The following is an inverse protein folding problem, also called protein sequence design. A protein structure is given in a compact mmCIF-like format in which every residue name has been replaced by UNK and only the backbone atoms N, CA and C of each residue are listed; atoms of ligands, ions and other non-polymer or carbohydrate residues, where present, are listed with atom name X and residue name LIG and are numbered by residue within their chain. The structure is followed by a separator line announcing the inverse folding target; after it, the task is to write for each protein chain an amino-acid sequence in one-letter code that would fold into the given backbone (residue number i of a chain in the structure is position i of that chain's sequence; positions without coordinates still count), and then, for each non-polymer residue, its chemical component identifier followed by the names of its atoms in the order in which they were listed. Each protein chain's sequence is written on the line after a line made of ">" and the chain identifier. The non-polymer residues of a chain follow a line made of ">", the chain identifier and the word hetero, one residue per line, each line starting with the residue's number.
data_IF_561986595570
#
_entry.id   IF_561986595570
#
_cell.length_a   1.000
_cell.length_b   1.000
_cell.length_c   1.000
_cell.angle_alpha   90.00
_cell.angle_beta   90.00
_cell.angle_gamma   90.00
#
_symmetry.space_group_name_H-M   'P 1'
#
loop_
_entity.id
_entity.type
_entity.pdbx_description
1 polymer ?
#
# COMPACT_ATOMS: atom_id res chain seq x y z
N UNK A 1 -4.30 36.39 -1.14
CA UNK A 1 -5.43 35.56 -1.53
C UNK A 1 -4.61 34.75 -0.87
N UNK A 2 -6.08 34.73 0.27
CA UNK A 2 -5.21 33.76 1.65
C UNK A 2 -6.15 32.08 0.87
N UNK A 3 -4.94 31.27 0.16
CA UNK A 3 -5.44 29.86 -0.42
C UNK A 3 -5.37 29.09 1.04
N UNK A 4 -6.53 28.78 1.26
CA UNK A 4 -6.69 27.83 1.81
C UNK A 4 -5.90 26.62 0.91
N UNK A 5 -4.92 26.50 1.76
CA UNK A 5 -3.61 25.19 1.26
C UNK A 5 -4.95 23.87 1.34
N UNK A 6 -4.45 23.31 0.22
CA UNK A 6 -5.36 21.74 0.13
C UNK A 6 -5.11 20.77 1.50
N UNK A 7 -6.08 20.09 2.48
CA UNK A 7 -5.99 19.32 3.61
C UNK A 7 -4.38 18.19 3.62
N UNK A 8 -3.72 18.73 3.91
CA UNK A 8 -2.56 18.06 3.66
C UNK A 8 -2.45 17.09 5.31
N UNK A 9 -2.30 15.43 4.96
CA UNK A 9 -1.83 15.19 5.86
C UNK A 9 -0.42 14.89 6.10
N UNK A 10 0.07 15.21 7.34
CA UNK A 10 1.33 15.31 8.25
C UNK A 10 1.56 14.31 8.39
N UNK A 11 2.71 13.40 7.55
CA UNK A 11 3.01 11.84 8.06
C UNK A 11 3.96 12.03 9.66
N UNK A 12 4.57 12.67 9.67
CA UNK A 12 4.90 13.37 11.10
C UNK A 12 3.99 12.98 12.01
N UNK A 13 3.05 13.76 12.44
CA UNK A 13 1.70 13.65 13.02
C UNK A 13 1.14 12.07 13.08
N UNK A 14 0.43 11.96 11.56
CA UNK A 14 0.11 10.64 11.71
C UNK A 14 0.89 9.39 12.60
N UNK A 15 2.29 9.16 12.00
CA UNK A 15 3.09 8.45 12.88
C UNK A 15 3.39 8.56 14.22
N UNK A 16 3.57 9.66 14.63
CA UNK A 16 3.51 10.27 16.36
C UNK A 16 1.75 10.02 16.85
N UNK A 17 0.82 9.68 16.12
CA UNK A 17 -0.37 9.63 16.92
C UNK A 17 -0.81 7.93 16.45
N UNK A 18 -0.54 7.33 15.60
CA UNK A 18 -0.62 6.06 15.54
C UNK A 18 0.30 4.78 16.00
N UNK A 19 1.29 5.18 15.58
CA UNK A 19 2.84 4.47 14.78
C UNK A 19 3.41 4.09 16.56
N UNK A 20 3.47 2.78 16.57
CA UNK A 20 4.36 2.37 18.23
C UNK A 20 5.84 1.91 17.68
N UNK A 21 6.80 2.47 18.64
CA UNK A 21 8.05 1.62 17.80
C UNK A 21 9.16 0.41 18.61
N UNK A 22 8.55 -0.27 17.37
CA UNK A 22 8.96 -1.81 17.88
C UNK A 22 9.82 -2.36 18.48
N UNK A 23 10.60 -3.52 18.84
CA UNK A 23 11.43 -3.66 19.76
C UNK A 23 12.75 -3.76 19.16
N UNK A 24 12.29 -4.63 17.58
CA UNK A 24 12.89 -4.76 16.50
C UNK A 24 14.03 -3.01 16.19
N UNK A 25 13.22 -2.01 16.02
CA UNK A 25 13.98 -1.09 15.71
C UNK A 25 15.48 -0.49 16.39
N UNK A 26 15.52 -0.54 17.74
CA UNK A 26 16.71 -0.75 18.42
C UNK A 26 17.83 -1.91 18.08
N UNK A 27 17.42 -2.90 17.59
CA UNK A 27 18.44 -4.12 16.94
C UNK A 27 18.73 -4.13 15.64
N UNK A 28 17.61 -3.24 15.10
CA UNK A 28 18.18 -3.11 13.57
C UNK A 28 19.19 -2.13 13.56
N UNK A 29 19.44 -1.00 14.21
CA UNK A 29 20.66 0.24 14.37
C UNK A 29 21.90 -0.41 14.91
N UNK A 30 21.82 -1.83 15.93
CA UNK A 30 22.74 -2.87 16.46
C UNK A 30 23.81 -3.15 15.17
N UNK A 31 22.67 -4.05 14.00
CA UNK A 31 22.84 -4.75 12.99
C UNK A 31 23.86 -3.94 11.77
N UNK A 32 22.89 -2.26 11.67
CA UNK A 32 23.36 -1.87 10.67
C UNK A 32 24.33 -1.20 10.78
N UNK A 33 25.12 -1.43 11.97
CA UNK A 33 26.59 -0.81 12.62
C UNK A 33 27.43 -1.69 12.83
N UNK A 34 26.99 -2.62 12.41
CA UNK A 34 28.36 -3.48 11.89
C UNK A 34 28.99 -3.33 10.57
N UNK A 35 30.33 -3.95 10.69
CA UNK A 35 31.84 -3.34 10.26
C UNK A 35 30.99 -3.85 8.26
N UNK A 36 30.46 -4.93 8.32
CA UNK A 36 30.77 -5.63 7.31
C UNK A 36 29.30 -5.23 6.73
N UNK A 37 28.60 -4.40 7.11
CA UNK A 37 27.69 -3.58 6.90
C UNK A 37 27.33 -2.36 6.66
N UNK A 38 28.85 -1.78 6.57
CA UNK A 38 29.18 -0.24 6.18
C UNK A 38 28.81 0.40 4.95
N UNK A 39 28.81 -0.42 3.75
CA UNK A 39 28.17 0.12 2.63
C UNK A 39 26.83 -0.41 1.90
N UNK A 40 26.18 -1.55 2.85
CA UNK A 40 24.95 -1.47 2.25
C UNK A 40 23.85 -0.08 2.42
N UNK A 41 23.15 -0.63 1.22
CA UNK A 41 21.89 0.43 1.18
C UNK A 41 20.59 0.52 2.99
N UNK A 42 20.05 1.00 3.23
CA UNK A 42 18.93 0.64 4.16
C UNK A 42 18.11 0.09 3.92
N UNK A 43 17.64 -0.15 2.52
CA UNK A 43 16.79 -1.32 1.87
C UNK A 43 17.49 -2.65 2.03
N UNK A 44 18.89 -2.80 2.02
CA UNK A 44 19.30 -3.98 1.64
C UNK A 44 19.26 -4.70 3.08
N UNK A 45 19.97 -3.22 4.33
CA UNK A 45 19.65 -3.50 5.69
C UNK A 45 18.34 -4.17 6.31
N UNK A 46 17.48 -3.14 5.96
CA UNK A 46 16.06 -4.07 6.42
C UNK A 46 15.80 -4.98 5.62
N UNK A 47 16.41 -5.69 4.58
CA UNK A 47 15.11 -7.03 3.99
C UNK A 47 16.74 -7.82 4.77
N UNK A 48 18.10 -7.52 4.95
CA UNK A 48 18.59 -8.95 5.59
C UNK A 48 18.28 -8.81 6.50
N UNK A 49 18.06 -7.78 7.99
CA UNK A 49 17.60 -7.56 8.98
C UNK A 49 16.04 -8.54 9.42
N UNK A 50 15.20 -8.15 8.80
CA UNK A 50 14.07 -9.35 8.86
C UNK A 50 14.02 -10.47 8.47
N UNK A 51 14.67 -11.03 7.04
CA UNK A 51 15.06 -12.27 6.78
C UNK A 51 15.67 -12.86 7.59
N UNK A 52 16.90 -12.49 8.66
CA UNK A 52 17.51 -13.29 9.82
C UNK A 52 16.44 -13.45 11.29
N UNK A 53 15.80 -12.78 11.39
CA UNK A 53 14.85 -12.84 12.13
C UNK A 53 13.58 -13.88 11.87
N UNK A 54 13.51 -14.77 10.79
CA UNK A 54 12.03 -15.52 10.23
C UNK A 54 10.54 -14.71 9.49
N UNK A 55 10.89 -13.29 9.24
CA UNK A 55 10.15 -12.51 8.29
C UNK A 55 10.10 -12.66 7.21
N UNK A 56 8.86 -12.36 6.23
CA UNK A 56 8.94 -12.69 4.78
C UNK A 56 8.39 -10.98 4.37
N UNK A 57 8.39 -10.52 3.65
CA UNK A 57 8.32 -9.41 2.84
C UNK A 57 6.87 -9.72 2.07
N UNK A 58 5.77 -9.18 2.84
CA UNK A 58 4.55 -9.22 2.13
C UNK A 58 3.76 -8.48 1.12
N UNK A 59 4.25 -6.78 1.41
CA UNK A 59 4.34 -5.29 0.60
C UNK A 59 5.24 -5.03 0.88
N UNK A 60 6.01 -3.96 -0.18
CA UNK A 60 6.38 -2.78 -0.45
C UNK A 60 5.72 -2.43 -1.30
N UNK A 61 5.56 -0.77 -0.95
CA UNK A 61 5.59 0.31 -1.90
C UNK A 61 5.84 1.84 -1.65
N UNK A 62 5.82 2.94 -2.67
CA UNK A 62 5.84 3.86 -2.19
C UNK A 62 5.00 5.32 -2.80
N UNK A 63 4.69 6.07 -1.49
CA UNK A 63 3.36 6.89 -1.60
C UNK A 63 3.75 7.65 -2.73
N UNK A 64 4.57 7.66 -3.28
CA UNK A 64 5.09 8.65 -4.44
C UNK A 64 4.63 7.76 -5.70
N UNK A 65 4.21 6.69 -5.71
CA UNK A 65 3.71 5.75 -7.02
C UNK A 65 2.35 6.27 -7.66
N UNK A 66 1.57 7.02 -5.74
CA UNK A 66 0.50 6.97 -6.39
C UNK A 66 0.40 8.88 -6.19
N UNK A 67 -1.17 9.73 -6.59
CA UNK A 67 -1.48 10.82 -5.87
C UNK A 67 -1.70 10.49 -4.35
N UNK A 68 -1.54 11.20 -3.58
CA UNK A 68 -1.59 11.24 -1.98
C UNK A 68 -1.13 12.41 -1.28
N UNK A 69 -2.08 12.85 -0.54
CA UNK A 69 -1.66 13.95 0.50
C UNK A 69 -1.20 14.20 1.73
N UNK A 70 -0.20 13.42 1.70
CA UNK A 70 1.09 13.36 2.34
C UNK A 70 1.83 14.79 2.41
N UNK A 71 2.32 15.53 3.24
CA UNK A 71 3.12 16.34 3.39
C UNK A 71 4.57 15.85 2.53
N UNK A 72 4.67 14.53 2.78
CA UNK A 72 6.32 13.77 2.79
C UNK A 72 6.20 12.40 2.31
N UNK A 73 6.87 12.29 1.12
CA UNK A 73 6.77 10.50 0.94
C UNK A 73 7.57 10.06 1.35
N UNK A 74 7.39 8.54 1.29
CA UNK A 74 8.16 7.61 2.19
C UNK A 74 7.65 6.28 1.08
N UNK A 75 9.02 5.20 1.46
CA UNK A 75 8.67 3.88 1.22
C UNK A 75 8.34 2.89 2.29
N UNK A 76 7.40 2.01 2.58
CA UNK A 76 6.66 1.30 3.40
C UNK A 76 7.09 -0.01 2.90
N UNK A 77 7.30 -1.10 3.78
CA UNK A 77 7.50 -2.31 3.59
C UNK A 77 6.63 -3.26 5.14
N UNK A 78 5.77 -3.83 4.25
CA UNK A 78 5.13 -5.25 5.40
C UNK A 78 5.75 -6.27 5.50
N UNK A 79 5.90 -6.56 6.52
CA UNK A 79 6.60 -7.88 6.62
C UNK A 79 5.74 -9.12 8.31
N UNK A 80 5.73 -9.79 7.51
CA UNK A 80 5.14 -11.39 8.33
C UNK A 80 5.68 -11.91 9.05
N UNK A 81 5.70 -12.81 10.54
CA UNK A 81 6.74 -13.98 10.63
C UNK A 81 6.56 -14.92 9.83
N UNK A 82 7.15 -15.71 9.19
CA UNK A 82 7.35 -16.66 8.46
C UNK A 82 6.25 -17.48 9.00
N UNK A 83 5.85 -17.77 9.93
CA UNK A 83 5.20 -18.67 11.06
C UNK A 83 3.73 -18.41 11.15
N UNK A 84 3.49 -16.93 10.86
CA UNK A 84 2.26 -16.34 10.26
C UNK A 84 1.15 -17.24 9.55
N UNK A 85 0.15 -17.44 10.35
CA UNK A 85 -0.85 -18.22 9.22
C UNK A 85 -1.86 -17.34 8.95
N UNK A 86 -1.42 -16.23 8.69
CA UNK A 86 -2.39 -15.27 8.21
C UNK A 86 -2.06 -14.96 6.43
N UNK A 87 -3.43 -15.28 5.72
CA UNK A 87 -3.46 -15.29 4.23
C UNK A 87 -3.47 -13.94 3.77
N UNK A 88 -3.53 -12.72 4.67
CA UNK A 88 -3.70 -11.73 4.28
C UNK A 88 -3.21 -10.60 5.27
N UNK A 89 -1.82 -10.02 4.79
CA UNK A 89 -1.12 -8.86 5.24
C UNK A 89 -1.47 -7.58 6.18
N UNK A 90 -2.72 -7.39 5.56
CA UNK A 90 -3.58 -6.49 6.28
C UNK A 90 -4.13 -6.46 7.71
N UNK A 91 -4.45 -7.69 7.82
CA UNK A 91 -5.16 -7.96 8.76
C UNK A 91 -3.97 -9.18 9.86
N UNK A 92 -2.55 -9.13 9.82
CA UNK A 92 -1.86 -9.88 10.47
C UNK A 92 -1.56 -9.15 11.85
N UNK A 93 -2.00 -9.90 12.83
CA UNK A 93 -1.05 -8.56 14.33
C UNK A 93 -0.04 -8.50 14.42
N UNK A 94 0.84 -9.69 13.78
CA UNK A 94 2.47 -9.72 14.16
C UNK A 94 3.23 -9.37 13.03
N UNK A 95 2.54 -8.62 11.97
CA UNK A 95 2.93 -7.33 10.99
C UNK A 95 4.12 -6.79 11.51
N UNK A 96 4.93 -6.43 10.93
CA UNK A 96 5.86 -4.83 11.22
C UNK A 96 6.05 -4.34 9.97
N UNK A 97 6.05 -3.25 10.27
CA UNK A 97 5.88 -1.94 9.58
C UNK A 97 7.42 -1.52 9.65
N UNK A 98 8.15 -1.19 7.83
CA UNK A 98 9.74 -0.62 8.02
C UNK A 98 9.04 0.85 7.04
N UNK A 99 9.12 1.81 8.15
CA UNK A 99 8.94 2.99 6.66
C UNK A 99 10.19 4.04 6.43
N UNK A 100 10.54 4.32 5.18
CA UNK A 100 11.90 4.71 5.01
C UNK A 100 11.14 6.14 4.47
N UNK A 101 11.25 7.42 5.39
CA UNK A 101 11.06 8.93 5.06
C UNK A 101 11.93 9.50 3.99
N UNK A 102 10.93 9.58 2.92
CA UNK A 102 12.16 10.73 1.58
C UNK A 102 12.74 12.17 2.87
N UNK A 103 13.55 12.54 2.24
CA UNK A 103 14.61 13.55 2.75
C UNK A 103 14.44 14.84 1.77
N UNK A 104 13.98 14.43 0.88
CA UNK A 104 13.59 15.77 -0.07
C UNK A 104 15.10 15.55 -1.74
N UNK A 105 15.48 14.40 -1.84
CA UNK A 105 16.59 14.20 -3.17
C UNK A 105 15.27 13.62 -4.36
N UNK A 106 16.00 12.84 -5.23
CA UNK A 106 15.36 12.31 -6.02
C UNK A 106 14.65 11.12 -5.18
N UNK A 107 13.21 10.86 -6.51
CA UNK A 107 12.29 10.07 -5.87
C UNK A 107 12.96 8.35 -5.47
N UNK A 108 14.29 8.24 -6.62
CA UNK A 108 14.48 6.96 -6.14
C UNK A 108 15.97 6.77 -5.48
N UNK A 109 16.00 7.95 -4.47
CA UNK A 109 17.14 7.78 -3.37
C UNK A 109 16.64 8.68 -2.31
N UNK A 110 17.54 9.07 -1.29
CA UNK A 110 17.30 10.28 -0.82
C UNK A 110 16.36 9.20 0.48
N UNK A 111 16.47 8.18 0.78
CA UNK A 111 15.41 7.77 1.66
C UNK A 111 15.98 7.66 3.51
N UNK A 112 15.69 8.05 4.40
CA UNK A 112 16.18 7.78 6.18
C UNK A 112 16.26 6.60 6.34
N UNK A 113 16.85 6.39 7.33
CA UNK A 113 17.39 4.89 8.04
C UNK A 113 15.81 4.66 7.61
N UNK A 114 15.64 3.61 8.08
CA UNK A 114 14.00 3.03 8.34
C UNK A 114 13.59 3.20 9.91
N UNK A 115 12.58 3.80 10.32
CA UNK A 115 11.42 3.53 12.00
C UNK A 115 11.09 2.04 11.28
N UNK A 116 11.24 0.97 12.63
CA UNK A 116 10.09 -0.22 12.61
C UNK A 116 9.22 0.06 13.41
N UNK A 117 8.06 -0.33 13.49
CA UNK A 117 6.89 -0.13 14.25
C UNK A 117 5.79 -0.66 14.05
N UNK A 118 4.73 -0.66 14.66
CA UNK A 118 3.39 -1.52 14.42
C UNK A 118 2.36 -0.65 14.76
N UNK A 119 0.97 -0.65 14.60
CA UNK A 119 0.23 -0.20 14.19
C UNK A 119 -1.12 -0.66 15.31
N UNK A 120 -1.00 -0.72 16.83
CA UNK A 120 -1.83 -1.86 17.29
C UNK A 120 -3.47 -1.23 17.98
N UNK A 121 -3.61 0.33 17.76
CA UNK A 121 -4.58 0.64 17.79
C UNK A 121 -5.28 1.12 16.65
N UNK A 122 -5.06 0.41 15.59
CA UNK A 122 -5.87 0.15 13.80
C UNK A 122 -5.80 -1.33 14.00
N UNK A 123 -7.34 -1.23 13.18
CA UNK A 123 -7.77 -2.57 12.63
C UNK A 123 -7.18 -3.36 11.91
N UNK A 124 -5.73 -2.35 11.06
CA UNK A 124 -5.07 -2.82 10.05
C UNK A 124 -3.62 -2.52 9.85
N UNK A 125 -2.79 -3.26 9.52
CA UNK A 125 -1.58 -3.19 10.14
C UNK A 125 -1.10 -2.20 9.30
N UNK A 126 -1.50 -1.21 8.93
CA UNK A 126 -1.13 0.50 8.71
C UNK A 126 -2.57 0.62 9.11
N UNK A 127 -2.65 2.26 9.56
CA UNK A 127 -3.77 3.18 9.91
C UNK A 127 -4.66 3.50 8.58
N UNK A 128 -3.82 3.34 7.49
CA UNK A 128 -4.78 4.27 6.44
C UNK A 128 -4.14 2.89 5.07
N UNK A 129 -5.41 2.73 4.06
CA UNK A 129 -4.81 1.92 2.85
C UNK A 129 -5.02 3.18 2.15
N UNK A 130 -3.59 3.19 1.16
CA UNK A 130 -2.86 4.08 0.48
C UNK A 130 -3.20 3.93 -0.68
N UNK A 131 -3.63 2.83 -1.06
CA UNK A 131 -3.72 2.23 -2.50
C UNK A 131 -5.15 0.99 -2.69
N UNK A 132 -6.36 1.66 -2.75
CA UNK A 132 -7.60 1.19 -3.33
C UNK A 132 -7.45 1.43 -4.65
N UNK A 133 -7.51 0.30 -5.26
CA UNK A 133 -7.53 0.24 -6.64
C UNK A 133 -8.88 -1.15 -7.04
N UNK A 134 -9.64 -0.29 -8.22
CA UNK A 134 -10.84 -1.67 -8.72
C UNK A 134 -10.00 -2.23 -9.89
N UNK A 135 -10.51 -3.62 -9.72
CA UNK A 135 -9.69 -4.81 -10.34
C UNK A 135 -10.63 -5.47 -11.10
N UNK A 136 -10.59 -6.42 -12.08
CA UNK A 136 -11.69 -7.05 -12.77
C UNK A 136 -10.52 -8.23 -13.21
N UNK A 137 -10.82 -9.75 -12.79
CA UNK A 137 -9.93 -10.73 -13.24
C UNK A 137 -10.11 -10.83 -14.83
N UNK A 138 -11.26 -10.64 -15.78
CA UNK A 138 -11.77 -10.62 -16.77
C UNK A 138 -11.00 -9.57 -17.34
N UNK A 139 -10.07 -8.43 -17.03
CA UNK A 139 -9.62 -7.68 -17.60
C UNK A 139 -7.67 -8.20 -18.14
N UNK A 140 -7.44 -7.21 -18.83
CA UNK A 140 -5.91 -7.37 -19.36
C UNK A 140 -5.26 -6.49 -18.02
N UNK A 141 -3.56 -6.70 -18.05
CA UNK A 141 -3.48 -5.84 -17.07
C UNK A 141 -2.89 -4.27 -17.67
N UNK A 142 -3.12 -3.98 -18.91
CA UNK A 142 -3.37 -2.91 -19.11
C UNK A 142 -4.43 -2.24 -18.85
N UNK A 143 -5.63 -2.78 -18.97
CA UNK A 143 -7.06 -2.58 -19.29
C UNK A 143 -7.32 -2.02 -16.98
N UNK A 144 -6.80 -3.26 -16.77
CA UNK A 144 -7.21 -3.01 -15.00
C UNK A 144 -6.36 -1.72 -14.26
N UNK A 145 -4.83 -1.40 -15.02
CA UNK A 145 -4.18 -0.04 -15.00
C UNK A 145 -4.50 1.12 -15.32
N UNK A 146 -5.76 1.25 -15.97
CA UNK A 146 -7.00 2.33 -15.91
C UNK A 146 -7.95 2.58 -14.95
N UNK A 147 -8.32 1.34 -13.82
CA UNK A 147 -9.49 1.89 -13.52
C UNK A 147 -8.35 1.99 -11.92
N UNK A 148 -7.06 2.47 -11.86
CA UNK A 148 -6.36 2.69 -10.48
C UNK A 148 -7.09 3.99 -9.85
N UNK A 149 -7.33 4.17 -8.67
CA UNK A 149 -7.72 4.92 -7.97
C UNK A 149 -7.19 6.18 -7.71
N UNK A 150 -7.01 7.73 -8.17
CA UNK A 150 -6.17 8.30 -8.27
C UNK A 150 -7.09 9.65 -8.11
N UNK A 151 -6.86 10.81 -7.36
CA UNK A 151 -7.33 11.74 -7.18
C UNK A 151 -7.94 12.70 -8.82
N UNK A 152 -6.85 11.72 -9.68
CA UNK A 152 -7.45 12.23 -11.55
C UNK A 152 -7.95 11.21 -12.09
N UNK A 153 -8.14 10.24 -11.24
CA UNK A 153 -8.64 8.67 -11.98
C UNK A 153 -10.35 9.28 -11.71
N UNK A 154 -11.17 8.74 -12.98
CA UNK A 154 -12.36 8.63 -12.75
C UNK A 154 -12.48 6.64 -13.56
N UNK A 155 -12.38 5.91 -12.27
CA UNK A 155 -12.52 4.44 -12.80
C UNK A 155 -14.07 4.14 -13.27
N UNK A 156 -14.99 5.07 -12.64
CA UNK A 156 -16.22 4.28 -13.39
C UNK A 156 -16.48 5.34 -14.78
N UNK A 157 -15.86 5.93 -14.96
CA UNK A 157 -15.55 6.75 -16.15
C UNK A 157 -15.05 6.29 -17.62
N UNK A 158 -13.74 5.46 -16.60
CA UNK A 158 -12.90 4.84 -18.02
C UNK A 158 -13.96 3.32 -17.97
N UNK A 159 -14.69 2.95 -17.11
CA UNK A 159 -15.36 1.77 -17.63
C UNK A 159 -16.45 1.94 -18.32
N UNK A 160 -17.03 3.03 -18.43
CA UNK A 160 -18.00 3.84 -19.39
C UNK A 160 -17.30 3.69 -20.76
N UNK A 161 -16.13 4.44 -21.08
CA UNK A 161 -14.95 4.50 -22.11
C UNK A 161 -15.00 3.57 -22.51
N UNK A 162 -14.88 2.31 -21.77
CA UNK A 162 -14.59 1.26 -22.65
C UNK A 162 -15.86 0.44 -22.78
N UNK A 163 -17.23 0.94 -22.90
CA UNK A 163 -18.40 0.76 -23.07
C UNK A 163 -18.78 -0.43 -21.97
N UNK A 164 -18.50 -0.07 -20.86
CA UNK A 164 -19.09 -0.92 -19.87
C UNK A 164 -19.93 -0.42 -19.37
N UNK A 165 -21.05 -0.62 -18.55
CA UNK A 165 -22.35 -0.63 -17.47
C UNK A 165 -22.92 -1.23 -16.76
N UNK A 166 -23.64 -0.80 -15.69
CA UNK A 166 -23.56 -1.59 -14.44
C UNK A 166 -24.56 -2.93 -14.79
N UNK A 167 -24.42 -4.13 -14.80
CA UNK A 167 -25.66 -4.99 -14.72
C UNK A 167 -26.22 -4.74 -13.74
N UNK A 168 -27.45 -4.77 -13.44
CA UNK A 168 -28.37 -4.93 -12.51
C UNK A 168 -29.13 -6.21 -12.60
N UNK A 169 -28.76 -6.62 -13.61
CA UNK A 169 -29.83 -8.18 -13.31
C UNK A 169 -28.76 -8.88 -13.15
N UNK A 170 -27.65 -8.78 -12.99
CA UNK A 170 -26.81 -10.13 -12.85
C UNK A 170 -25.84 -9.82 -11.13
N UNK A 171 -25.72 -8.49 -11.24
CA UNK A 171 -26.30 -7.82 -9.81
C UNK A 171 -26.88 -8.61 -8.80
N UNK A 172 -28.23 -8.63 -9.15
CA UNK A 172 -29.25 -8.91 -8.11
C UNK A 172 -29.37 -10.87 -7.93
N UNK A 173 -29.05 -11.05 -9.53
CA UNK A 173 -28.78 -12.77 -9.59
C UNK A 173 -27.51 -13.27 -8.59
N UNK A 174 -26.76 -12.35 -8.55
CA UNK A 174 -25.47 -12.93 -7.87
C UNK A 174 -25.56 -13.04 -6.66
N UNK A 175 -26.03 -11.79 -5.95
CA UNK A 175 -26.31 -10.77 -4.77
C UNK A 175 -25.05 -10.68 -3.91
N UNK A 176 -23.99 -11.01 -5.16
CA UNK A 176 -22.67 -10.03 -4.68
C UNK A 176 -22.73 -8.78 -4.06
N UNK A 177 -22.23 -8.86 -2.38
CA UNK A 177 -21.65 -7.10 -1.99
C UNK A 177 -20.55 -6.52 -2.02
N UNK A 178 -19.70 -7.53 -2.35
CA UNK A 178 -18.20 -6.83 -1.75
C UNK A 178 -17.56 -6.39 -3.52
N UNK A 179 -18.14 -6.15 -4.53
CA UNK A 179 -17.97 -6.47 -5.99
C UNK A 179 -19.28 -6.05 -6.79
N UNK A 180 -19.31 -5.41 -8.26
CA UNK A 180 -20.15 -4.86 -9.09
C UNK A 180 -19.97 -5.30 -10.13
N UNK A 181 -20.95 -5.85 -10.77
CA UNK A 181 -20.95 -6.35 -12.30
C UNK A 181 -21.39 -5.35 -13.19
N UNK A 182 -20.65 -5.48 -13.98
CA UNK A 182 -20.64 -4.70 -15.54
C UNK A 182 -20.92 -5.21 -16.65
N UNK A 183 -21.58 -5.14 -17.77
CA UNK A 183 -21.79 -5.56 -19.05
C UNK A 183 -21.27 -4.76 -20.07
N UNK A 184 -20.78 -4.84 -21.34
CA UNK A 184 -20.46 -4.05 -22.64
C UNK A 184 -21.53 -4.37 -23.67
N UNK A 185 -21.61 -3.43 -24.56
CA UNK A 185 -22.05 -3.72 -25.80
C UNK A 185 -21.96 -5.23 -26.47
N UNK A 186 -21.08 -5.81 -26.66
CA UNK A 186 -20.60 -6.71 -26.70
C UNK A 186 -20.95 -8.13 -26.65
N UNK A 187 -21.92 -8.13 -25.11
CA UNK A 187 -21.93 -8.63 -24.14
C UNK A 187 -21.16 -9.41 -23.43
N UNK A 188 -19.78 -8.89 -23.32
CA UNK A 188 -18.48 -8.82 -21.78
C UNK A 188 -19.33 -8.81 -20.81
N UNK A 189 -18.68 -9.57 -19.94
CA UNK A 189 -19.45 -9.18 -18.75
C UNK A 189 -18.11 -9.25 -17.78
N UNK A 190 -18.09 -8.66 -16.92
CA UNK A 190 -16.93 -8.59 -15.74
C UNK A 190 -17.24 -8.30 -14.27
N UNK A 191 -16.77 -9.05 -13.12
CA UNK A 191 -16.63 -8.21 -12.19
C UNK A 191 -16.05 -7.98 -11.64
N UNK A 192 -15.83 -6.29 -11.02
CA UNK A 192 -15.00 -5.24 -10.33
C UNK A 192 -15.05 -5.47 -9.07
N UNK A 193 -13.64 -5.24 -8.50
CA UNK A 193 -13.98 -5.17 -6.72
C UNK A 193 -13.01 -4.12 -6.54
N UNK A 194 -13.27 -4.09 -5.50
CA UNK A 194 -11.83 -3.24 -4.39
C UNK A 194 -10.76 -3.60 -4.27
N UNK A 195 -9.80 -3.57 -5.04
CA UNK A 195 -8.73 -3.96 -4.63
C UNK A 195 -7.80 -3.58 -3.96
N UNK A 196 -6.72 -4.50 -2.67
CA UNK A 196 -6.20 -3.87 -2.20
C UNK A 196 -4.82 -4.04 -1.58
N UNK A 197 -4.42 -5.27 -2.17
CA UNK A 197 -3.48 -5.99 -2.09
C UNK A 197 -2.41 -5.33 -2.79
N UNK A 198 -2.66 -4.37 -4.12
CA UNK A 198 -1.89 -3.95 -5.22
C UNK A 198 -0.78 -3.49 -4.89
N UNK A 199 0.29 -3.95 -3.57
CA UNK A 199 1.37 -3.30 -3.92
C UNK A 199 2.38 -3.75 -5.00
N UNK A 200 2.90 -2.89 -5.67
CA UNK A 200 3.41 -2.82 -7.06
C UNK A 200 4.71 -2.65 -7.14
#
# INVERSE_FOLDING_TARGET
>A
MDGDYGAVISVTHLLAEFAEIHPLHKQFYKYANRPENERESWFELGDSFMRERGYAQSCRDNTCNGENDFDQNFVYEIWTPEYSGSDDYLYDDDAVVLIYAHTGCDVRGGYASPMIVTFPDCEFTMPLDFQCSLYSSELDDDENERLQVSYSSYPIGQLEEMGFKFDEKKQESTGADDSAWFINDDGKSIEVFADYTGCY
#
